data_IF_782048677178
#
_entry.id   IF_782048677178
#
_cell.length_a   1.000
_cell.length_b   1.000
_cell.length_c   1.000
_cell.angle_alpha   90.00
_cell.angle_beta   90.00
_cell.angle_gamma   90.00
#
_symmetry.space_group_name_H-M   'P 1'
#
loop_
_entity.id
_entity.type
_entity.pdbx_description
1 polymer ?
#
# COMPACT_ATOMS: atom_id res chain seq x y z
N UNK A 1 8.97 -20.73 25.04
CA UNK A 1 8.26 -20.37 23.72
C UNK A 1 8.93 -20.95 22.35
N UNK A 2 8.69 -21.73 21.64
CA UNK A 2 9.59 -22.01 20.63
C UNK A 2 10.19 -21.11 19.67
N UNK A 3 11.71 -20.98 19.39
CA UNK A 3 11.97 -20.15 18.63
C UNK A 3 11.59 -19.54 17.22
N UNK A 4 10.58 -20.99 15.95
CA UNK A 4 9.30 -20.42 15.82
C UNK A 4 8.43 -19.51 16.03
N UNK A 5 7.86 -19.77 17.37
CA UNK A 5 6.61 -18.89 17.72
C UNK A 5 7.22 -17.66 18.19
N UNK A 6 8.56 -17.51 18.19
CA UNK A 6 8.96 -15.95 18.51
C UNK A 6 9.43 -15.20 17.50
N UNK A 7 9.94 -16.04 15.82
CA UNK A 7 10.08 -15.45 14.77
C UNK A 7 8.45 -15.28 14.53
N UNK A 8 7.46 -16.00 14.06
CA UNK A 8 6.22 -15.79 13.62
C UNK A 8 5.77 -14.44 14.74
N UNK A 9 5.81 -14.52 15.73
CA UNK A 9 5.73 -12.94 16.35
C UNK A 9 6.03 -11.53 15.84
N UNK A 10 7.33 -11.98 15.84
CA UNK A 10 8.12 -10.52 15.25
C UNK A 10 7.77 -10.41 14.33
N UNK A 11 7.71 -11.46 13.04
CA UNK A 11 6.91 -10.89 11.76
C UNK A 11 5.28 -10.72 11.50
N UNK A 12 4.69 -10.95 12.58
CA UNK A 12 3.67 -10.83 12.55
C UNK A 12 3.23 -8.98 13.09
N UNK A 13 4.05 -8.72 14.20
CA UNK A 13 4.53 -7.35 14.51
C UNK A 13 4.57 -6.44 13.98
N UNK A 14 5.89 -6.78 13.07
CA UNK A 14 6.62 -5.98 12.05
C UNK A 14 5.26 -5.77 10.91
N UNK A 15 4.76 -6.65 10.07
CA UNK A 15 3.77 -6.90 9.04
C UNK A 15 2.62 -6.14 9.35
N UNK A 16 1.86 -6.44 10.65
CA UNK A 16 0.96 -5.87 10.98
C UNK A 16 0.70 -3.65 11.74
N UNK A 17 1.40 -4.08 12.43
CA UNK A 17 1.80 -2.98 13.30
C UNK A 17 2.45 -2.18 12.69
N UNK A 18 3.59 -2.58 11.97
CA UNK A 18 4.16 -1.50 10.86
C UNK A 18 3.08 -0.90 9.73
N UNK A 19 2.22 -1.81 9.64
CA UNK A 19 0.82 -1.45 8.32
C UNK A 19 0.29 -0.73 8.71
N UNK A 20 -0.09 -0.88 10.17
CA UNK A 20 -1.00 0.50 10.64
C UNK A 20 -0.39 1.42 10.80
N UNK A 21 0.78 1.37 11.34
CA UNK A 21 1.49 2.89 11.37
C UNK A 21 2.30 3.72 10.46
N UNK A 22 2.14 2.92 9.70
CA UNK A 22 2.44 3.36 8.71
C UNK A 22 1.49 3.70 7.46
N UNK A 23 0.53 3.40 7.57
CA UNK A 23 -1.18 3.30 6.43
C UNK A 23 -1.77 4.61 6.95
N UNK A 24 -1.99 4.51 8.50
CA UNK A 24 -3.48 5.43 9.01
C UNK A 24 -2.58 6.39 10.29
N UNK A 25 -1.20 6.37 10.43
CA UNK A 25 -0.62 7.42 11.13
C UNK A 25 0.58 8.06 10.70
N UNK A 26 1.29 7.60 10.29
CA UNK A 26 2.72 8.11 9.31
C UNK A 26 2.27 8.99 7.88
N UNK A 27 1.61 8.17 6.95
CA UNK A 27 1.46 8.49 5.90
C UNK A 27 0.47 9.59 5.70
N UNK A 28 -0.52 9.72 6.42
CA UNK A 28 -1.32 11.05 6.81
C UNK A 28 -0.95 12.16 7.01
N UNK A 29 0.14 12.04 8.24
CA UNK A 29 0.98 13.06 9.06
C UNK A 29 1.72 13.63 7.82
N UNK A 30 2.45 12.78 6.93
CA UNK A 30 3.75 13.31 6.06
C UNK A 30 2.90 13.78 4.86
N UNK A 31 1.14 13.12 4.52
CA UNK A 31 0.43 14.14 3.41
C UNK A 31 -0.31 15.40 3.84
N UNK A 32 -0.02 16.13 5.19
CA UNK A 32 -0.57 17.20 5.58
C UNK A 32 0.87 18.22 5.67
N UNK A 33 1.60 17.50 6.19
CA UNK A 33 3.02 18.39 6.89
C UNK A 33 4.38 18.88 5.35
N UNK A 34 4.17 17.67 4.26
CA UNK A 34 4.82 18.07 3.48
C UNK A 34 4.41 18.43 2.24
N UNK A 35 4.97 18.89 1.70
CA UNK A 35 5.18 19.77 0.21
C UNK A 35 4.36 18.56 -0.91
N UNK A 36 3.43 18.66 -1.62
CA UNK A 36 2.99 17.34 -2.66
C UNK A 36 4.30 16.47 -3.15
N UNK A 37 5.10 17.29 -3.56
CA UNK A 37 6.34 16.59 -4.50
C UNK A 37 7.22 15.58 -3.44
N UNK A 38 7.65 16.34 -2.42
CA UNK A 38 7.92 15.76 -1.52
C UNK A 38 7.57 14.49 -1.03
N UNK A 39 6.13 14.85 -0.58
CA UNK A 39 5.80 13.42 0.32
C UNK A 39 5.71 12.25 -0.96
N UNK A 40 5.49 13.01 -2.13
CA UNK A 40 5.21 11.88 -3.22
C UNK A 40 6.99 11.43 -3.66
N UNK A 41 8.05 12.22 -2.97
CA UNK A 41 9.03 11.30 -3.39
C UNK A 41 9.11 10.77 -2.13
N UNK A 42 8.88 10.57 -1.10
CA UNK A 42 8.81 9.65 0.13
C UNK A 42 8.00 8.73 -0.30
N UNK A 43 6.94 8.30 -0.67
CA UNK A 43 6.49 7.16 -1.11
C UNK A 43 6.92 6.46 -2.03
N UNK A 44 7.43 7.14 -3.14
CA UNK A 44 7.86 6.47 -4.57
C UNK A 44 9.05 5.69 -3.90
N UNK A 45 9.85 5.73 -2.47
CA UNK A 45 11.05 4.91 -1.96
C UNK A 45 10.60 3.83 -0.87
N UNK A 46 9.36 4.61 -0.03
CA UNK A 46 8.48 3.89 0.67
C UNK A 46 7.73 2.48 -0.19
N UNK A 47 6.27 3.01 -1.21
CA UNK A 47 5.67 1.61 -1.49
C UNK A 47 6.41 0.63 -1.76
N UNK A 48 7.27 0.50 -2.63
CA UNK A 48 8.13 -0.48 -3.19
C UNK A 48 8.74 -1.95 -1.72
N UNK A 49 9.30 -1.24 -1.06
CA UNK A 49 9.58 -2.55 0.19
C UNK A 49 8.08 -2.55 1.11
N UNK A 50 7.25 -1.26 1.47
CA UNK A 50 6.00 -1.57 2.16
C UNK A 50 4.99 -2.78 1.52
N UNK A 51 5.17 -2.58 -0.12
CA UNK A 51 4.02 -3.59 -0.68
C UNK A 51 4.69 -4.87 -1.15
N UNK A 52 6.40 -5.29 -1.27
CA UNK A 52 7.08 -5.84 -1.38
C UNK A 52 6.77 -7.54 0.26
N UNK A 53 6.63 -6.31 1.59
CA UNK A 53 6.77 -6.61 2.69
C UNK A 53 5.01 -7.13 2.97
N UNK A 54 3.84 -6.58 2.18
CA UNK A 54 2.75 -7.28 2.30
C UNK A 54 2.39 -8.21 1.47
N UNK A 55 3.38 -8.39 0.31
CA UNK A 55 3.34 -9.33 -0.39
C UNK A 55 3.66 -10.92 0.45
N UNK A 56 5.25 -10.43 1.11
CA UNK A 56 5.85 -11.55 1.00
C UNK A 56 5.77 -11.69 3.14
N UNK A 57 5.78 -11.45 4.09
CA UNK A 57 4.81 -11.09 4.99
C UNK A 57 4.18 -12.26 5.74
N UNK A 58 2.96 -11.65 5.04
CA UNK A 58 1.90 -13.43 5.46
C UNK A 58 2.25 -14.27 5.11
N UNK A 59 3.19 -14.86 3.66
CA UNK A 59 3.73 -15.86 3.63
C UNK A 59 4.44 -16.74 4.41
N UNK A 60 5.82 -15.83 5.02
CA UNK A 60 6.63 -16.53 6.00
C UNK A 60 5.64 -16.59 6.99
N UNK A 61 4.69 -15.78 7.81
CA UNK A 61 3.68 -15.98 9.25
C UNK A 61 3.12 -17.17 8.84
N UNK A 62 2.86 -17.59 7.51
CA UNK A 62 2.12 -18.76 7.46
C UNK A 62 3.17 -20.26 7.67
N UNK A 63 4.37 -19.91 6.95
CA UNK A 63 5.52 -21.00 7.47
C UNK A 63 5.68 -20.92 8.95
N UNK A 64 5.74 -20.01 9.78
CA UNK A 64 6.10 -19.67 10.83
C UNK A 64 5.50 -20.10 11.90
N UNK A 65 4.11 -19.99 11.60
CA UNK A 65 2.73 -20.19 12.23
C UNK A 65 3.00 -21.48 12.78
N UNK A 66 2.47 -20.90 14.48
CA UNK A 66 2.04 -22.16 15.09
C UNK A 66 0.60 -23.24 14.73
N UNK A 67 -0.26 -22.25 14.14
CA UNK A 67 -1.71 -22.97 14.30
C UNK A 67 -1.67 -23.79 13.06
N UNK A 68 -3.30 -24.28 12.45
CA UNK A 68 -3.55 -25.05 11.74
C UNK A 68 -3.32 -24.15 10.25
N UNK A 69 -2.54 -24.86 9.50
CA UNK A 69 -2.23 -24.34 7.85
C UNK A 69 -3.83 -24.27 7.41
N UNK A 70 -4.85 -25.21 7.57
CA UNK A 70 -5.99 -25.34 6.93
C UNK A 70 -6.91 -24.11 7.17
N UNK A 71 -7.01 -23.58 8.51
CA UNK A 71 -7.60 -22.48 9.35
C UNK A 71 -6.94 -20.79 8.93
N UNK A 72 -5.28 -20.65 8.75
CA UNK A 72 -5.16 -19.79 8.69
C UNK A 72 -4.30 -19.73 7.09
N UNK A 73 -4.31 -20.45 6.36
CA UNK A 73 -4.45 -20.77 4.95
C UNK A 73 -4.75 -19.51 4.28
N UNK A 74 -5.92 -19.01 3.97
CA UNK A 74 -6.75 -18.83 3.44
C UNK A 74 -6.63 -17.49 3.67
N UNK A 75 -6.86 -16.99 4.79
CA UNK A 75 -6.42 -15.32 5.41
C UNK A 75 -5.40 -14.73 5.06
N UNK A 76 -4.34 -15.57 5.05
CA UNK A 76 -2.81 -15.20 4.89
C UNK A 76 -2.33 -15.15 3.24
N UNK A 77 -3.47 -16.04 2.40
CA UNK A 77 -3.12 -15.80 1.08
C UNK A 77 -3.93 -14.89 0.55
N UNK A 78 -5.04 -14.21 0.89
CA UNK A 78 -5.78 -13.05 1.04
C UNK A 78 -5.18 -11.88 1.04
N UNK A 79 -4.08 -11.80 1.65
CA UNK A 79 -3.14 -10.45 2.50
C UNK A 79 -1.94 -10.76 1.41
N UNK A 80 -1.10 -11.95 0.81
CA UNK A 80 -0.43 -12.37 0.22
C UNK A 80 -0.65 -11.44 -0.70
N UNK A 81 -1.85 -12.03 -1.91
CA UNK A 81 -2.76 -11.56 -3.28
C UNK A 81 -2.45 -10.17 -3.14
N UNK A 82 -3.28 -9.92 -1.78
CA UNK A 82 -3.32 -8.06 -2.09
C UNK A 82 -2.79 -7.26 -2.13
N UNK A 83 -1.13 -7.96 -1.81
CA UNK A 83 0.27 -7.43 -1.81
C UNK A 83 0.57 -7.65 -3.11
N UNK A 84 0.50 -8.69 -3.40
CA UNK A 84 0.99 -8.80 -4.99
C UNK A 84 0.05 -7.98 -5.92
N UNK A 85 -0.47 -7.71 -5.46
CA UNK A 85 -1.46 -7.23 -6.72
C UNK A 85 -1.34 -5.52 -6.63
N UNK A 86 -1.04 -5.05 -5.63
CA UNK A 86 0.03 -3.79 -4.81
C UNK A 86 1.14 -3.47 -5.64
N UNK A 87 1.84 -4.55 -5.68
CA UNK A 87 3.01 -4.16 -5.82
C UNK A 87 3.14 -4.65 -7.79
N UNK A 88 3.13 -5.71 -8.10
CA UNK A 88 3.29 -6.00 -9.56
C UNK A 88 2.00 -5.12 -10.08
N UNK A 89 0.77 -4.61 -10.04
CA UNK A 89 -0.21 -4.40 -10.89
C UNK A 89 -0.38 -2.67 -10.41
N UNK A 90 -0.71 -2.50 -9.27
CA UNK A 90 -1.11 -0.94 -8.62
C UNK A 90 0.20 -0.32 -8.96
N UNK A 91 0.77 -0.75 -8.50
CA UNK A 91 1.84 0.31 -8.10
C UNK A 91 2.70 0.91 -9.83
N UNK A 92 3.17 -0.14 -10.48
CA UNK A 92 3.76 0.16 -12.01
C UNK A 92 2.75 1.49 -12.23
N UNK A 93 1.06 1.12 -12.63
CA UNK A 93 0.38 1.85 -13.05
C UNK A 93 0.37 3.40 -12.71
N UNK A 94 0.26 3.48 -11.07
CA UNK A 94 0.28 4.41 -10.23
C UNK A 94 1.62 5.75 -10.63
N UNK A 95 2.76 5.02 -10.94
CA UNK A 95 4.22 5.29 -11.39
C UNK A 95 3.83 6.01 -12.71
N UNK A 96 3.66 5.13 -13.58
CA UNK A 96 3.33 5.58 -15.28
C UNK A 96 2.36 6.83 -15.18
N UNK A 97 1.19 6.67 -14.25
CA UNK A 97 0.58 7.62 -14.57
C UNK A 97 1.01 9.39 -13.98
N UNK A 98 1.99 8.99 -13.28
CA UNK A 98 2.89 10.38 -12.24
C UNK A 98 3.84 10.29 -13.35
N UNK A 99 4.43 9.75 -14.12
CA UNK A 99 5.48 10.12 -14.83
C UNK A 99 4.70 11.12 -16.44
N UNK A 100 3.43 10.09 -16.58
CA UNK A 100 2.74 11.40 -17.78
C UNK A 100 2.11 12.48 -17.25
N UNK A 101 1.85 12.57 -15.94
CA UNK A 101 1.74 13.91 -15.49
C UNK A 101 2.90 14.46 -15.48
N UNK A 102 3.73 14.42 -14.61
CA UNK A 102 4.83 15.20 -14.80
C UNK A 102 5.57 15.65 -16.28
N UNK A 103 5.41 14.59 -17.09
CA UNK A 103 5.53 15.47 -19.11
C UNK A 103 4.83 16.95 -18.88
N UNK A 104 3.62 16.51 -19.04
CA UNK A 104 2.32 17.41 -19.04
C UNK A 104 2.77 18.66 -18.46
N UNK A 105 3.18 18.40 -17.56
CA UNK A 105 3.59 20.14 -16.86
C UNK A 105 5.76 20.33 -16.83
N UNK A 106 6.00 19.49 -17.68
CA UNK A 106 7.32 19.97 -18.03
C UNK A 106 7.21 20.66 -19.37
N UNK A 107 6.11 19.85 -20.34
CA UNK A 107 5.99 20.79 -21.43
C UNK A 107 5.02 21.73 -21.60
N UNK A 108 4.34 22.22 -19.92
CA UNK A 108 3.65 23.00 -20.16
C UNK A 108 2.31 22.90 -20.48
N UNK A 109 2.14 21.64 -20.42
CA UNK A 109 0.88 21.42 -21.45
C UNK A 109 -0.69 21.31 -19.54
N UNK A 110 0.17 20.79 -18.88
CA UNK A 110 -0.90 20.77 -17.21
C UNK A 110 -1.95 21.50 -17.48
N UNK A 111 -1.64 23.12 -17.96
CA UNK A 111 -3.01 24.06 -18.23
C UNK A 111 -3.04 24.43 -19.24
N UNK A 112 -4.20 24.99 -19.15
CA UNK A 112 -5.15 25.70 -20.05
C UNK A 112 -6.05 27.66 -19.73
N UNK A 113 -6.07 28.59 -20.60
CA UNK A 113 -6.69 29.17 -20.19
C UNK A 113 -7.78 29.49 -21.10
N UNK A 114 -9.03 28.87 -19.68
CA UNK A 114 -10.53 29.57 -20.26
C UNK A 114 -11.51 30.30 -19.83
N UNK A 115 -11.76 30.88 -20.84
CA UNK A 115 -12.42 32.40 -20.08
C UNK A 115 -11.74 33.35 -19.44
N UNK A 116 -10.33 33.66 -19.69
CA UNK A 116 -9.45 34.40 -19.05
C UNK A 116 -8.78 33.63 -17.56
N UNK A 117 -9.78 31.75 -17.01
CA UNK A 117 -8.88 31.55 -16.41
C UNK A 117 -8.07 30.74 -16.32
N UNK A 118 -6.64 30.44 -15.74
CA UNK A 118 -5.99 28.99 -15.72
C UNK A 118 -6.60 28.29 -15.20
N UNK A 119 -7.09 27.00 -15.97
CA UNK A 119 -7.52 25.54 -15.58
C UNK A 119 -6.78 24.73 -15.91
N UNK A 120 -6.53 23.23 -15.26
CA UNK A 120 -6.49 22.03 -15.78
C UNK A 120 -6.71 21.50 -16.78
N UNK A 121 -5.42 21.26 -17.90
CA UNK A 121 -6.10 20.70 -19.12
C UNK A 121 -6.94 19.75 -18.84
N UNK A 122 -7.60 18.95 -20.23
CA UNK A 122 -8.52 18.15 -19.96
C UNK A 122 -7.67 16.57 -19.71
N UNK A 123 -7.05 16.60 -20.71
CA UNK A 123 -5.58 15.20 -20.29
C UNK A 123 -4.90 15.39 -18.82
N UNK A 124 -4.54 16.30 -18.52
CA UNK A 124 -4.08 16.39 -17.02
C UNK A 124 -5.37 16.01 -16.03
N UNK A 125 -6.58 16.63 -16.33
CA UNK A 125 -7.74 16.47 -15.45
C UNK A 125 -7.89 14.89 -15.67
N UNK A 126 -7.89 13.96 -16.56
CA UNK A 126 -8.20 12.92 -16.34
C UNK A 126 -7.14 11.97 -16.40
N UNK A 127 -5.59 12.27 -16.37
CA UNK A 127 -4.89 11.28 -15.23
C UNK A 127 -4.44 11.58 -14.06
N UNK A 128 -5.22 12.99 -13.54
CA UNK A 128 -5.80 12.55 -12.09
C UNK A 128 -6.80 12.45 -11.99
N UNK A 129 -7.58 11.86 -12.65
CA UNK A 129 -8.60 10.77 -11.87
C UNK A 129 -8.23 9.19 -11.93
N UNK A 130 -7.39 9.32 -13.02
CA UNK A 130 -6.89 7.72 -13.08
C UNK A 130 -6.39 7.53 -12.07
N UNK A 131 -5.28 8.51 -11.78
CA UNK A 131 -4.64 7.95 -10.32
C UNK A 131 -5.22 8.08 -8.92
N UNK A 132 -6.42 9.08 -8.81
CA UNK A 132 -7.25 8.90 -7.47
C UNK A 132 -7.95 7.54 -7.73
N UNK A 133 -8.30 7.05 -9.02
CA UNK A 133 -8.90 5.67 -8.84
C UNK A 133 -7.78 4.63 -8.55
N UNK A 134 -6.63 4.72 -9.35
CA UNK A 134 -5.96 3.41 -9.19
C UNK A 134 -5.09 3.22 -7.04
N UNK A 135 -5.52 4.61 -6.92
CA UNK A 135 -4.50 5.08 -5.28
C UNK A 135 -6.13 4.46 -4.84
N UNK A 136 -7.19 4.36 -5.19
CA UNK A 136 -8.18 3.65 -4.04
C UNK A 136 -8.72 2.53 -4.51
N UNK A 137 -7.81 1.69 -5.48
CA UNK A 137 -7.93 0.34 -5.86
C UNK A 137 -6.60 -0.15 -4.55
N UNK A 138 -5.27 0.67 -4.23
CA UNK A 138 -4.18 0.38 -3.74
C UNK A 138 -4.74 0.34 -2.42
N UNK A 139 -5.22 1.34 -1.81
CA UNK A 139 -5.86 1.90 -0.55
C UNK A 139 -7.01 0.45 0.06
N UNK A 140 -7.68 -0.27 -0.91
CA UNK A 140 -8.53 -1.04 -0.79
C UNK A 140 -7.54 -2.44 -0.60
N UNK A 141 -6.98 -2.76 -1.28
CA UNK A 141 -5.82 -4.12 -1.13
C UNK A 141 -5.04 -4.39 0.12
N UNK A 142 -4.78 -2.74 0.43
CA UNK A 142 -3.96 -2.52 1.59
C UNK A 142 -4.98 -2.68 2.95
N UNK A 143 -5.98 -1.76 2.73
CA UNK A 143 -6.96 -2.62 3.75
C UNK A 143 -8.05 -3.89 4.02
N UNK A 144 -7.26 -4.81 2.86
CA UNK A 144 -7.89 -6.14 2.80
C UNK A 144 -6.56 -7.07 3.89
N UNK A 145 -5.27 -6.23 3.19
CA UNK A 145 -4.23 -7.13 3.81
C UNK A 145 -4.19 -6.56 5.35
N UNK A 146 -4.54 -5.67 6.01
CA UNK A 146 -4.17 -5.96 7.60
C UNK A 146 -5.07 -5.82 8.26
N UNK A 147 -6.82 -5.96 7.56
CA UNK A 147 -7.92 -6.79 7.94
C UNK A 147 -7.72 -8.18 8.25
N UNK A 148 -7.00 -9.08 7.05
CA UNK A 148 -6.73 -10.66 7.18
C UNK A 148 -5.62 -11.05 8.04
N UNK A 149 -4.35 -9.84 8.32
CA UNK A 149 -3.45 -9.84 9.67
C UNK A 149 -3.92 -9.95 11.10
N UNK A 150 -5.09 -8.77 11.15
CA UNK A 150 -6.04 -8.52 11.96
C UNK A 150 -6.68 -9.92 12.92
N UNK A 151 -7.52 -10.61 11.80
CA UNK A 151 -7.74 -11.72 11.56
C UNK A 151 -7.00 -12.98 12.22
N UNK A 152 -5.90 -13.02 11.39
CA UNK A 152 -4.36 -13.99 11.83
C UNK A 152 -3.98 -13.67 13.18
N UNK A 153 -3.92 -12.23 13.55
CA UNK A 153 -3.58 -12.16 15.39
C UNK A 153 -5.04 -12.29 16.22
N UNK A 154 -5.59 -12.27 15.90
CA UNK A 154 -6.98 -12.36 16.67
C UNK A 154 -7.30 -14.54 16.80
N UNK A 155 -6.83 -15.09 16.05
CA UNK A 155 -6.73 -16.45 15.70
C UNK A 155 -5.52 -16.99 16.36
N UNK A 156 -4.19 -15.72 16.47
CA UNK A 156 -3.26 -16.25 17.46
C UNK A 156 -2.68 -15.90 18.70
N UNK A 157 -3.92 -15.33 18.94
CA UNK A 157 -4.21 -14.66 20.74
C UNK A 157 -5.42 -16.22 21.41
N UNK A 158 -5.88 -16.96 20.77
CA UNK A 158 -6.84 -17.74 21.26
C UNK A 158 -5.46 -18.89 21.71
N UNK A 159 -4.68 -18.87 21.58
CA UNK A 159 -3.51 -20.11 21.30
C UNK A 159 -2.79 -19.68 22.87
N UNK A 160 -3.13 -18.65 23.19
CA UNK A 160 -2.63 -17.57 24.63
C UNK A 160 -3.58 -18.26 25.76
#
# INVERSE_FOLDING_TARGET
MSVKSAVNLLLYSIAFGGGIMHSYIVSPIAFKHLQREEFSNLQNKVFPLYFLGQTAAPILIGLTSPLCPKTVGPVLLASAVAGALNYFWVLPVCKKIKEDRNKLVADKKHEQIVDGETVNSEEFTNLSKQFGMYHGISSLLNLVSLVTLGAYGFLLSKRF
#
